data_IF_222239661091
#
_entry.id   IF_222239661091
#
_cell.length_a   1.000
_cell.length_b   1.000
_cell.length_c   1.000
_cell.angle_alpha   90.00
_cell.angle_beta   90.00
_cell.angle_gamma   90.00
#
_symmetry.space_group_name_H-M   'P 1'
#
loop_
_entity.id
_entity.type
_entity.pdbx_description
1 polymer ?
#
# COMPACT_ATOMS: atom_id res chain seq x y z
N UNK A 1 5.70 -20.45 5.15
CA UNK A 1 7.16 -20.20 5.17
C UNK A 1 6.55 -18.47 5.89
N UNK A 2 7.00 -18.33 7.21
CA UNK A 2 7.21 -16.86 7.34
C UNK A 2 7.30 -15.74 6.65
N UNK A 3 6.93 -15.15 6.92
CA UNK A 3 7.38 -13.69 6.31
C UNK A 3 8.38 -13.13 6.90
N UNK A 4 9.14 -12.01 6.66
CA UNK A 4 9.90 -11.27 6.85
C UNK A 4 9.47 -9.69 6.95
N UNK A 5 10.02 -8.69 8.20
CA UNK A 5 10.40 -7.24 7.70
C UNK A 5 11.00 -7.18 6.42
N UNK A 6 10.77 -6.53 5.24
CA UNK A 6 11.78 -6.40 3.97
C UNK A 6 12.65 -4.76 4.74
N UNK A 7 13.85 -4.73 4.36
CA UNK A 7 14.51 -3.73 4.71
C UNK A 7 14.42 -2.75 3.85
N UNK A 8 13.91 -1.14 4.34
CA UNK A 8 14.08 -0.49 3.55
C UNK A 8 14.73 0.27 2.57
N UNK A 9 14.42 0.84 1.42
CA UNK A 9 15.24 1.16 0.22
C UNK A 9 15.89 1.98 0.51
N UNK A 10 16.35 2.83 1.57
CA UNK A 10 16.68 3.76 1.72
C UNK A 10 17.42 3.75 3.77
N UNK A 11 18.17 4.65 4.13
CA UNK A 11 18.33 5.32 5.46
C UNK A 11 16.87 5.59 5.99
N UNK A 12 17.02 5.87 7.45
CA UNK A 12 15.79 6.20 8.14
C UNK A 12 15.73 7.90 8.16
N UNK A 13 16.92 8.56 7.66
CA UNK A 13 17.26 9.83 7.45
C UNK A 13 16.94 10.26 6.28
N UNK A 14 16.66 9.23 5.13
CA UNK A 14 16.82 9.94 3.92
C UNK A 14 15.77 10.74 3.23
N UNK A 15 14.69 10.44 4.30
CA UNK A 15 13.23 11.39 3.63
C UNK A 15 12.96 12.73 4.34
N UNK A 16 14.01 12.94 4.79
CA UNK A 16 13.65 13.89 6.41
C UNK A 16 13.59 15.16 5.47
N UNK A 17 14.04 15.64 4.61
CA UNK A 17 14.08 16.66 3.55
C UNK A 17 12.54 16.98 3.19
N UNK A 18 11.76 15.67 2.97
CA UNK A 18 10.17 15.49 2.39
C UNK A 18 9.37 15.50 3.56
N UNK A 19 10.08 15.60 5.12
CA UNK A 19 9.10 16.20 5.97
C UNK A 19 8.95 14.80 6.71
N UNK A 20 9.31 13.30 6.62
CA UNK A 20 9.67 12.20 7.57
C UNK A 20 10.80 11.85 8.17
N UNK A 21 10.65 12.33 9.47
CA UNK A 21 11.77 12.02 10.06
C UNK A 21 12.77 10.37 10.58
N UNK A 22 13.85 10.75 10.84
CA UNK A 22 14.17 9.11 11.31
C UNK A 22 13.12 8.34 11.93
N UNK A 23 12.99 9.35 13.32
CA UNK A 23 12.55 8.75 14.34
C UNK A 23 11.00 8.60 13.82
N UNK A 24 10.39 9.16 12.89
CA UNK A 24 8.75 8.52 11.54
C UNK A 24 8.67 7.53 11.39
N UNK A 25 10.11 7.00 10.86
CA UNK A 25 10.50 5.83 10.33
C UNK A 25 10.79 4.50 11.18
N UNK A 26 11.29 4.69 12.30
CA UNK A 26 11.57 3.76 13.18
C UNK A 26 10.20 3.29 14.19
N UNK A 27 9.67 3.98 14.21
CA UNK A 27 8.10 4.13 14.53
C UNK A 27 7.10 3.25 13.26
N UNK A 28 7.32 3.60 12.36
CA UNK A 28 6.29 3.72 11.55
C UNK A 28 6.89 2.09 10.79
N UNK A 29 8.15 2.25 10.62
CA UNK A 29 9.02 0.68 9.76
C UNK A 29 8.86 -0.26 11.01
N UNK A 30 10.16 -0.04 11.74
CA UNK A 30 10.38 -0.78 12.82
C UNK A 30 9.78 -1.32 13.85
N UNK A 31 8.55 -0.75 13.65
CA UNK A 31 7.43 -0.94 15.17
C UNK A 31 6.09 -1.31 14.52
N UNK A 32 5.78 -0.27 13.65
CA UNK A 32 4.46 -0.54 13.28
C UNK A 32 4.28 -1.63 12.63
N UNK A 33 5.07 -1.39 10.98
CA UNK A 33 5.25 -2.12 10.26
C UNK A 33 5.66 -4.00 10.79
N UNK A 34 6.26 -4.13 11.49
CA UNK A 34 7.07 -4.82 12.06
C UNK A 34 5.95 -5.78 12.93
N UNK A 35 4.97 -4.87 13.66
CA UNK A 35 3.78 -5.56 14.21
C UNK A 35 3.13 -6.40 13.11
N UNK A 36 2.89 -6.04 12.66
CA UNK A 36 1.74 -7.07 10.68
C UNK A 36 2.62 -8.06 10.56
N UNK A 37 3.71 -7.67 10.28
CA UNK A 37 4.89 -8.88 10.10
C UNK A 37 4.57 -10.51 11.14
N UNK A 38 4.67 -10.08 12.67
CA UNK A 38 4.88 -10.93 13.60
C UNK A 38 3.69 -10.97 13.82
N UNK A 39 2.14 -10.24 14.04
CA UNK A 39 0.78 -10.77 14.31
C UNK A 39 0.47 -11.99 12.72
N UNK A 40 0.65 -11.41 11.73
CA UNK A 40 0.15 -11.89 10.54
C UNK A 40 0.76 -13.26 10.31
N UNK A 41 2.13 -13.65 10.58
CA UNK A 41 2.72 -15.12 10.90
C UNK A 41 1.87 -15.40 11.94
N UNK A 42 1.93 -15.52 13.38
CA UNK A 42 1.61 -15.78 14.60
C UNK A 42 -0.20 -16.16 14.33
N UNK A 43 -0.74 -15.51 13.08
CA UNK A 43 -2.77 -15.61 12.72
C UNK A 43 -2.04 -16.88 11.81
N UNK A 44 -1.55 -16.58 10.91
CA UNK A 44 -1.82 -17.97 9.67
C UNK A 44 -1.11 -18.88 10.56
N UNK A 45 -0.18 -19.29 11.14
CA UNK A 45 1.00 -20.35 11.41
C UNK A 45 -0.19 -21.60 11.77
N UNK A 46 -0.22 -22.97 11.22
CA UNK A 46 -0.90 -23.80 11.22
C UNK A 46 -2.04 -23.67 10.51
N UNK A 47 -2.39 -22.94 10.27
CA UNK A 47 -3.36 -22.73 9.19
C UNK A 47 -3.38 -22.87 7.47
N UNK A 48 -4.69 -23.36 6.55
CA UNK A 48 -4.20 -23.43 5.42
C UNK A 48 -4.00 -22.27 4.41
N UNK A 49 -3.53 -20.98 5.26
CA UNK A 49 -2.86 -19.89 4.79
C UNK A 49 -1.34 -19.68 4.57
N UNK A 50 -0.20 -20.72 5.61
CA UNK A 50 0.62 -21.09 6.00
C UNK A 50 1.74 -21.05 5.07
N UNK A 51 1.18 -21.48 3.90
CA UNK A 51 2.15 -21.43 2.91
C UNK A 51 1.64 -20.76 1.18
N UNK A 52 0.48 -19.75 1.57
CA UNK A 52 0.27 -18.98 0.55
C UNK A 52 1.07 -17.46 0.93
N UNK A 53 1.02 -17.05 -0.75
CA UNK A 53 1.50 -15.55 -0.82
C UNK A 53 0.55 -14.36 0.32
N UNK A 54 1.10 -13.09 0.14
CA UNK A 54 0.52 -12.02 0.46
C UNK A 54 -0.95 -11.81 -0.33
N UNK A 55 -0.55 -11.69 -1.50
CA UNK A 55 -2.09 -11.31 -2.34
C UNK A 55 -2.75 -12.71 -2.36
N UNK A 56 -2.64 -13.97 -2.21
CA UNK A 56 -3.48 -15.13 -1.95
C UNK A 56 -4.08 -14.83 -0.70
N UNK A 57 -3.49 -14.59 0.22
CA UNK A 57 -4.36 -14.27 1.95
C UNK A 57 -5.25 -13.38 1.73
N UNK A 58 -4.60 -12.17 1.55
CA UNK A 58 -5.67 -10.89 1.33
C UNK A 58 -6.40 -11.17 0.67
N UNK A 59 -6.47 -11.26 -0.71
CA UNK A 59 -7.76 -11.77 -1.67
C UNK A 59 -8.84 -12.96 -1.15
N UNK A 60 -8.03 -14.33 -0.32
CA UNK A 60 -8.70 -15.13 -0.38
C UNK A 60 -9.34 -14.79 1.52
N UNK A 61 -8.96 -13.98 2.42
CA UNK A 61 -9.82 -13.33 3.23
C UNK A 61 -10.13 -12.33 3.70
N UNK A 62 -10.36 -11.68 2.67
CA UNK A 62 -11.04 -10.36 1.89
C UNK A 62 -12.95 -10.88 2.50
N UNK A 63 -13.24 -10.02 2.92
CA UNK A 63 -14.73 -9.90 3.12
C UNK A 63 -15.24 -8.50 3.27
N UNK A 64 -16.03 -7.68 2.18
CA UNK A 64 -16.39 -6.39 2.65
C UNK A 64 -17.59 -6.40 3.57
N UNK A 65 -18.53 -7.52 4.42
CA UNK A 65 -19.69 -7.17 5.17
C UNK A 65 -18.56 -7.31 6.51
N UNK A 66 -17.57 -7.70 6.32
CA UNK A 66 -16.89 -7.64 8.12
C UNK A 66 -14.99 -7.55 7.87
N UNK A 67 -15.15 -7.14 7.39
CA UNK A 67 -13.30 -6.67 6.89
C UNK A 67 -12.56 -6.31 8.80
N UNK A 68 -13.32 -5.42 9.07
CA UNK A 68 -13.00 -4.90 10.94
C UNK A 68 -12.61 -6.24 11.44
N UNK A 69 -13.41 -7.50 11.48
CA UNK A 69 -13.27 -8.43 12.46
C UNK A 69 -12.45 -9.39 11.75
N UNK A 70 -11.60 -9.38 10.47
CA UNK A 70 -10.70 -10.46 10.14
C UNK A 70 -9.44 -10.36 10.24
N UNK A 71 -8.28 -11.15 11.56
CA UNK A 71 -7.79 -10.37 12.28
C UNK A 71 -6.27 -10.96 11.04
N UNK A 72 -6.70 -11.98 10.40
CA UNK A 72 -5.87 -12.35 9.00
C UNK A 72 -5.27 -11.15 8.28
N UNK A 73 -6.49 -11.14 7.75
CA UNK A 73 -6.55 -9.94 6.61
C UNK A 73 -6.29 -8.51 6.99
N UNK A 74 -6.77 -7.85 8.27
CA UNK A 74 -6.05 -6.92 8.61
C UNK A 74 -4.71 -6.69 9.19
N UNK A 75 -3.93 -7.91 9.33
CA UNK A 75 -2.47 -8.15 9.49
C UNK A 75 -1.89 -8.08 8.06
N UNK A 76 -2.36 -9.02 7.19
CA UNK A 76 -1.25 -9.38 6.11
C UNK A 76 -1.84 -8.28 4.95
N UNK A 77 -2.88 -8.07 4.67
CA UNK A 77 -2.89 -7.01 4.14
C UNK A 77 -2.30 -5.56 4.15
N UNK A 78 -2.42 -4.90 5.70
CA UNK A 78 -1.34 -4.18 5.99
C UNK A 78 0.12 -4.74 5.73
N UNK A 79 0.66 -5.42 5.97
CA UNK A 79 2.15 -6.11 5.78
C UNK A 79 2.09 -5.73 4.18
N UNK A 80 1.12 -6.36 3.45
CA UNK A 80 1.34 -6.03 1.95
C UNK A 80 1.27 -4.80 1.56
N UNK A 81 0.55 -3.53 2.25
CA UNK A 81 0.69 -2.16 2.26
C UNK A 81 1.63 -1.21 2.61
N UNK A 82 2.20 -1.99 3.75
CA UNK A 82 3.58 -1.06 4.41
C UNK A 82 4.72 -1.67 2.89
N UNK A 83 4.73 -2.77 2.33
CA UNK A 83 5.58 -3.37 1.69
C UNK A 83 5.76 -2.05 0.21
N UNK A 84 4.42 -1.75 -0.46
CA UNK A 84 4.53 -0.98 -1.59
C UNK A 84 4.73 0.10 -1.04
N UNK A 85 4.28 0.99 0.33
CA UNK A 85 4.37 2.36 0.65
C UNK A 85 6.17 2.60 0.48
N UNK A 86 6.63 1.78 1.27
CA UNK A 86 8.60 2.11 1.34
C UNK A 86 8.88 2.15 -0.42
N UNK A 87 8.24 1.21 -1.07
CA UNK A 87 9.07 1.69 -2.36
C UNK A 87 8.85 2.45 -3.59
N UNK A 88 7.65 2.79 -2.65
CA UNK A 88 6.80 4.01 -3.50
C UNK A 88 7.48 5.66 -3.51
N UNK A 89 8.22 5.53 -2.35
CA UNK A 89 9.34 7.01 -1.60
C UNK A 89 10.86 6.72 -1.64
N UNK A 90 11.16 7.94 -2.11
CA UNK A 90 12.79 7.91 -2.32
C UNK A 90 13.35 9.35 -1.64
N UNK A 91 14.55 9.57 -1.25
CA UNK A 91 15.11 10.93 -0.97
C UNK A 91 15.71 11.72 -2.46
N UNK A 92 15.10 11.02 -3.63
CA UNK A 92 15.76 11.92 -4.82
C UNK A 92 14.48 11.71 -5.67
N UNK A 93 13.97 12.32 -5.96
CA UNK A 93 13.28 12.22 -7.01
C UNK A 93 13.01 11.67 -8.27
N UNK A 94 12.41 10.51 -8.82
CA UNK A 94 13.13 10.18 -10.23
C UNK A 94 11.82 10.74 -11.06
N UNK A 95 12.31 10.92 -12.52
CA UNK A 95 11.49 11.25 -13.99
C UNK A 95 10.19 10.19 -13.76
N UNK A 96 9.16 10.69 -14.23
CA UNK A 96 7.88 9.90 -14.13
C UNK A 96 8.38 9.39 -15.52
N UNK A 97 7.98 7.59 -15.84
CA UNK A 97 8.51 7.03 -16.89
C UNK A 97 7.48 7.64 -17.89
N UNK A 98 7.87 7.80 -19.28
CA UNK A 98 7.14 8.66 -20.62
C UNK A 98 5.61 7.96 -20.75
N UNK A 99 5.65 6.31 -20.54
CA UNK A 99 4.29 5.97 -20.73
C UNK A 99 3.53 5.99 -19.40
N UNK A 100 3.99 5.76 -18.75
CA UNK A 100 3.28 6.65 -16.98
C UNK A 100 2.71 7.65 -17.58
N UNK A 101 3.42 8.35 -17.93
CA UNK A 101 3.12 10.08 -17.85
C UNK A 101 1.79 9.72 -19.34
N UNK A 102 2.62 9.48 -20.14
CA UNK A 102 1.11 9.70 -21.49
C UNK A 102 -0.29 9.18 -21.07
N UNK A 103 -0.40 7.92 -20.06
CA UNK A 103 -1.25 7.15 -19.90
C UNK A 103 -2.21 7.88 -18.71
N UNK A 104 -1.65 8.72 -17.48
CA UNK A 104 -1.78 9.91 -16.74
C UNK A 104 -2.65 10.98 -17.38
N UNK A 105 -1.99 11.83 -17.79
CA UNK A 105 -2.04 12.84 -19.16
C UNK A 105 -3.73 12.26 -19.62
N UNK A 106 -4.11 10.76 -20.94
CA UNK A 106 -4.80 10.50 -21.18
C UNK A 106 -5.85 10.49 -20.07
N UNK A 107 -5.83 10.07 -19.11
CA UNK A 107 -6.46 9.69 -17.93
C UNK A 107 -7.20 10.46 -16.84
N UNK A 108 -6.60 11.81 -16.77
CA UNK A 108 -6.47 12.51 -16.14
C UNK A 108 -6.30 14.50 -16.45
N UNK A 109 -6.22 14.51 -17.54
CA UNK A 109 -6.25 15.73 -18.50
C UNK A 109 -4.66 15.97 -18.52
N UNK A 110 -3.80 15.92 -17.54
CA UNK A 110 -2.61 16.50 -16.79
C UNK A 110 -1.86 15.56 -15.92
N UNK A 111 -0.58 15.80 -15.60
CA UNK A 111 -0.06 15.26 -14.33
C UNK A 111 -0.11 16.31 -13.05
N UNK A 112 -0.99 17.67 -13.29
CA UNK A 112 -0.95 18.62 -12.39
C UNK A 112 -2.17 18.22 -11.92
N UNK A 113 -3.21 17.60 -12.62
CA UNK A 113 -4.29 17.31 -12.34
C UNK A 113 -4.46 16.10 -11.99
N UNK A 114 -4.06 15.22 -12.24
CA UNK A 114 -3.92 13.84 -11.33
C UNK A 114 -2.96 13.89 -9.72
N UNK A 115 -2.30 14.85 -9.86
CA UNK A 115 -1.80 15.23 -8.83
C UNK A 115 -2.28 15.75 -7.27
N UNK A 116 -3.53 16.99 -8.05
CA UNK A 116 -3.91 17.70 -7.11
C UNK A 116 -4.99 16.56 -6.66
N UNK A 117 -6.07 16.12 -7.80
CA UNK A 117 -7.26 14.58 -7.40
C UNK A 117 -6.15 13.46 -6.61
N UNK A 118 -5.23 13.19 -6.17
CA UNK A 118 -4.47 12.50 -5.83
C UNK A 118 -4.24 12.48 -4.85
N UNK A 119 -3.91 14.11 -4.29
CA UNK A 119 -3.69 14.93 -3.15
C UNK A 119 -5.01 15.06 -2.36
N UNK A 120 -6.33 15.39 -3.24
CA UNK A 120 -7.19 15.69 -2.77
C UNK A 120 -8.05 14.43 -2.20
N UNK A 121 -8.18 12.92 -3.12
CA UNK A 121 -8.37 11.91 -2.53
C UNK A 121 -8.02 11.63 -1.22
N UNK A 122 -6.68 11.60 -1.17
CA UNK A 122 -5.81 11.12 0.21
C UNK A 122 -6.28 11.95 1.61
N UNK A 123 -6.41 13.69 1.46
CA UNK A 123 -7.42 13.96 2.31
C UNK A 123 -8.23 13.90 2.42
N UNK A 124 -9.14 13.50 1.43
CA UNK A 124 -10.49 13.01 2.20
C UNK A 124 -10.58 11.71 2.45
N UNK A 125 -9.92 10.98 2.58
CA UNK A 125 -10.11 9.44 3.60
C UNK A 125 -10.73 9.60 4.32
N UNK A 126 -11.84 9.14 5.04
CA UNK A 126 -12.21 9.04 6.17
C UNK A 126 -11.78 8.47 7.19
N UNK A 127 -11.12 8.94 8.23
CA UNK A 127 -10.30 7.53 9.04
C UNK A 127 -9.31 7.08 8.78
N UNK A 128 -8.44 5.78 8.54
CA UNK A 128 -7.29 5.11 8.45
C UNK A 128 -7.59 4.87 7.32
N UNK A 129 -6.75 4.58 6.27
CA UNK A 129 -6.76 4.27 5.23
C UNK A 129 -5.75 4.37 3.99
N UNK A 130 -5.58 4.06 2.76
CA UNK A 130 -4.78 4.30 1.63
C UNK A 130 -5.51 5.07 0.46
N UNK A 131 -4.80 5.93 -0.43
CA UNK A 131 -4.84 6.32 -1.33
C UNK A 131 -3.77 5.28 -2.47
N UNK A 132 -4.63 5.18 -3.64
CA UNK A 132 -3.54 4.43 -4.63
C UNK A 132 -4.03 4.60 -5.92
N UNK A 133 -2.68 5.07 -6.98
CA UNK A 133 -3.56 4.86 -8.56
C UNK A 133 -3.15 3.16 -9.04
N UNK A 134 -4.06 3.06 -9.56
CA UNK A 134 -4.49 2.09 -10.07
C UNK A 134 -4.88 1.88 -12.09
N UNK A 135 -4.33 0.93 -12.02
CA UNK A 135 -4.63 0.13 -13.59
C UNK A 135 -5.90 -0.83 -13.27
N UNK A 136 -7.44 -0.10 -13.27
CA UNK A 136 -8.74 -1.13 -13.38
C UNK A 136 -8.73 -1.99 -14.03
N UNK A 137 -9.50 -2.88 -13.98
CA UNK A 137 -9.69 -4.09 -14.97
C UNK A 137 -10.05 -3.91 -16.58
N UNK A 138 -10.46 -2.63 -16.36
CA UNK A 138 -10.81 -2.36 -17.68
C UNK A 138 -9.61 -1.76 -18.89
N UNK A 139 -8.50 -1.39 -17.59
CA UNK A 139 -7.10 -1.11 -18.23
C UNK A 139 -7.16 0.61 -18.04
N UNK A 140 -8.01 1.43 -17.58
CA UNK A 140 -8.45 2.42 -17.35
C UNK A 140 -7.13 2.85 -15.70
N UNK A 141 -6.78 3.91 -16.27
CA UNK A 141 -6.06 4.15 -14.63
C UNK A 141 -7.38 5.29 -13.85
N UNK A 142 -7.69 4.76 -12.52
CA UNK A 142 -8.06 5.24 -11.65
C UNK A 142 -7.41 5.40 -10.24
N UNK A 143 -7.54 6.59 -9.25
CA UNK A 143 -7.66 7.05 -8.52
C UNK A 143 -8.38 6.43 -7.22
N UNK A 144 -8.07 5.55 -6.62
CA UNK A 144 -9.04 5.15 -5.38
C UNK A 144 -8.53 5.29 -3.94
N UNK A 145 -9.83 5.32 -3.06
CA UNK A 145 -9.55 5.45 -1.63
C UNK A 145 -10.02 3.75 -0.94
N UNK A 146 -9.33 3.46 0.00
CA UNK A 146 -9.53 1.97 0.89
C UNK A 146 -9.55 2.47 2.07
N UNK A 147 -10.36 1.86 3.27
CA UNK A 147 -10.45 1.75 4.50
C UNK A 147 -9.28 0.94 4.67
N UNK A 148 -9.29 1.40 6.13
CA UNK A 148 -8.15 0.31 7.17
C UNK A 148 -7.29 -0.15 5.93
N UNK A 149 -7.01 -1.93 6.27
CA UNK A 149 -6.31 -2.66 5.39
C UNK A 149 -6.42 -2.92 4.11
N UNK A 150 -7.80 -2.41 3.59
CA UNK A 150 -8.30 -2.93 2.21
C UNK A 150 -7.42 -2.05 1.14
N UNK A 151 -7.32 -2.95 -0.36
CA UNK A 151 -6.22 -2.65 -1.01
C UNK A 151 -6.95 -2.98 -1.93
N UNK A 152 -6.62 -2.34 -3.46
CA UNK A 152 -6.64 -2.62 -4.73
C UNK A 152 -6.74 -4.38 -5.04
N UNK A 153 -6.08 -4.52 -4.49
CA UNK A 153 -6.15 -6.55 -4.79
C UNK A 153 -7.41 -6.98 -3.98
N UNK A 154 -7.81 -6.69 -3.65
CA UNK A 154 -9.47 -7.03 -3.05
C UNK A 154 -10.34 -6.54 -4.47
N UNK A 155 -10.29 -6.05 -4.95
CA UNK A 155 -10.75 -5.58 -5.87
C UNK A 155 -9.78 -5.57 -7.65
N UNK A 156 -9.20 -6.78 -8.12
CA UNK A 156 -8.24 -7.26 -8.86
C UNK A 156 -7.68 -5.92 -9.80
N UNK A 157 -7.35 -5.32 -8.98
CA UNK A 157 -7.00 -4.00 -9.37
C UNK A 157 -5.10 -3.89 -9.58
N UNK A 158 -4.49 -3.64 -10.62
CA UNK A 158 -3.45 -3.51 -9.87
C UNK A 158 -3.34 -2.41 -9.48
N UNK A 159 -1.98 -1.82 -8.68
CA UNK A 159 -1.73 -0.74 -7.84
C UNK A 159 -0.58 -0.28 -8.63
N UNK A 160 -0.09 0.56 -8.54
CA UNK A 160 1.30 1.46 -9.65
C UNK A 160 2.04 2.64 -8.77
N UNK A 161 0.72 3.44 -7.72
CA UNK A 161 1.03 4.29 -6.50
C UNK A 161 0.23 4.10 -5.70
#
# INVERSE_FOLDING_TARGET
>A
MAFELPELPYSHDALAKGGMSAETLEFHHDLHHKAYVDNGNKLISGTEWENKSLEEITIGTYNSTSVSQNGIFNNISQLWNHNQFWEMMGPDGRAMPSELEAAIVESFGSVESFKSDFGAAGVGQFGSGWCWLVKDTDGSLKITKTENGVNPLCFGQKTLL
#
